data_IF_219277659958
#
_entry.id   IF_219277659958
#
_cell.length_a   1.000
_cell.length_b   1.000
_cell.length_c   1.000
_cell.angle_alpha   90.00
_cell.angle_beta   90.00
_cell.angle_gamma   90.00
#
_symmetry.space_group_name_H-M   'P 1'
#
loop_
_entity.id
_entity.type
_entity.pdbx_description
1 polymer ?
#
# COMPACT_ATOMS: atom_id res chain seq x y z
N UNK A 1 -8.31 -3.10 10.92
CA UNK A 1 -8.24 -2.55 12.45
C UNK A 1 -7.13 -3.22 12.92
N UNK A 2 -5.87 -2.70 13.75
CA UNK A 2 -5.18 -3.47 14.49
C UNK A 2 -6.21 -2.81 16.05
N UNK A 3 -5.48 -3.99 16.57
CA UNK A 3 -6.16 -4.06 17.98
C UNK A 3 -5.69 -2.74 18.93
N UNK A 4 -6.54 -2.52 20.26
CA UNK A 4 -6.38 -1.09 20.25
C UNK A 4 -4.61 -1.34 21.15
N UNK A 5 -4.39 -2.22 21.79
CA UNK A 5 -3.22 -2.00 22.54
C UNK A 5 -1.77 -1.67 21.30
N UNK A 6 -2.03 -1.83 19.70
CA UNK A 6 -1.31 -1.88 18.87
C UNK A 6 -0.05 -1.19 18.91
N UNK A 7 1.29 -1.04 19.34
CA UNK A 7 1.77 -0.10 19.19
C UNK A 7 2.37 0.81 17.43
N UNK A 8 3.07 1.55 17.44
CA UNK A 8 3.62 2.38 16.65
C UNK A 8 4.39 1.47 15.64
N UNK A 9 5.19 0.45 16.69
CA UNK A 9 6.44 -0.57 15.75
C UNK A 9 5.26 -1.75 15.36
N UNK A 10 4.37 -1.96 15.93
CA UNK A 10 3.09 -2.63 15.48
C UNK A 10 3.21 -2.54 13.61
N UNK A 11 2.66 -1.50 13.95
CA UNK A 11 1.79 -0.41 12.66
C UNK A 11 3.11 -0.49 11.45
N UNK A 12 4.35 -0.20 11.75
CA UNK A 12 5.37 -0.32 10.87
C UNK A 12 5.83 -1.59 10.79
N UNK A 13 5.84 -2.68 11.68
CA UNK A 13 5.99 -4.03 11.44
C UNK A 13 5.10 -4.68 10.01
N UNK A 14 3.51 -4.25 10.24
CA UNK A 14 3.00 -4.48 9.58
C UNK A 14 3.13 -3.98 8.09
N UNK A 15 3.43 -2.72 8.21
CA UNK A 15 3.74 -2.35 6.65
C UNK A 15 4.66 -3.04 6.15
N UNK A 16 5.54 -2.51 6.64
CA UNK A 16 7.09 -3.86 6.45
C UNK A 16 6.89 -5.18 5.71
N UNK A 17 5.57 -5.93 6.24
CA UNK A 17 5.21 -7.20 6.03
C UNK A 17 4.98 -6.90 4.10
N UNK A 18 3.43 -5.92 4.26
CA UNK A 18 3.26 -6.21 3.29
C UNK A 18 3.61 -5.61 1.87
N UNK A 19 4.41 -4.87 2.66
CA UNK A 19 6.07 -4.10 1.30
C UNK A 19 6.87 -5.48 0.94
N UNK A 20 7.25 -6.86 2.04
CA UNK A 20 8.53 -7.67 1.41
C UNK A 20 7.38 -8.38 0.68
N UNK A 21 6.02 -8.73 1.36
CA UNK A 21 5.36 -10.22 0.33
C UNK A 21 5.37 -10.06 -1.28
N UNK A 22 6.22 -10.59 -2.03
CA UNK A 22 6.33 -10.90 -3.49
C UNK A 22 5.10 -10.99 -4.41
N UNK A 23 4.02 -11.03 -3.90
CA UNK A 23 2.46 -10.68 -4.31
C UNK A 23 1.97 -9.81 -4.29
N UNK A 24 2.47 -8.31 -3.46
CA UNK A 24 2.00 -7.08 -3.51
C UNK A 24 1.91 -6.52 -4.58
N UNK A 25 0.43 -6.14 -4.46
CA UNK A 25 0.41 -5.42 -5.90
C UNK A 25 1.14 -3.22 -5.99
N UNK A 26 1.32 -3.57 -7.12
CA UNK A 26 2.30 -1.85 -6.68
C UNK A 26 0.98 -1.09 -7.95
N UNK A 27 0.50 0.11 -7.29
CA UNK A 27 -0.13 1.46 -8.22
C UNK A 27 0.38 2.74 -8.73
N UNK A 28 0.14 3.22 -9.44
CA UNK A 28 0.41 4.71 -9.58
C UNK A 28 -0.78 5.21 -9.85
N UNK A 29 -0.86 6.82 -8.86
CA UNK A 29 -1.80 7.29 -9.04
C UNK A 29 -1.88 8.57 -9.24
N UNK A 30 -1.60 9.44 -10.55
CA UNK A 30 -1.16 11.26 -10.57
C UNK A 30 -2.40 11.80 -10.40
N UNK A 31 -2.29 12.95 -9.63
CA UNK A 31 -3.07 14.02 -9.33
C UNK A 31 -2.50 15.41 -9.13
N UNK A 32 -3.08 15.93 -9.80
CA UNK A 32 -2.10 17.40 -10.44
C UNK A 32 -0.82 17.72 -10.95
N UNK A 33 0.35 17.96 -10.24
CA UNK A 33 1.71 17.73 -10.53
C UNK A 33 2.22 16.68 -9.61
N UNK A 34 1.88 15.78 -8.73
CA UNK A 34 1.83 14.97 -7.73
C UNK A 34 2.07 13.29 -8.14
N UNK A 35 2.72 12.92 -7.86
CA UNK A 35 2.73 11.68 -8.44
C UNK A 35 2.39 10.87 -7.05
N UNK A 36 1.44 9.57 -6.83
CA UNK A 36 1.55 8.88 -5.72
C UNK A 36 1.62 7.20 -6.07
N UNK A 37 2.02 6.15 -5.16
CA UNK A 37 2.23 5.10 -5.35
C UNK A 37 1.14 5.04 -4.18
N UNK A 38 0.48 3.29 -4.56
CA UNK A 38 0.47 2.63 -3.54
C UNK A 38 1.08 1.17 -3.53
N UNK A 39 0.72 0.49 -2.33
CA UNK A 39 0.79 -1.21 -2.25
C UNK A 39 -0.12 -1.48 -2.19
N UNK A 40 -0.61 -3.07 -2.80
CA UNK A 40 -1.53 -3.64 -1.64
C UNK A 40 -1.46 -5.02 -1.33
N UNK A 41 -1.29 -5.35 -0.31
CA UNK A 41 -1.29 -6.38 -0.25
C UNK A 41 -1.99 -7.21 1.20
N UNK A 42 -1.75 -8.58 1.83
CA UNK A 42 -2.21 -9.00 2.69
C UNK A 42 -1.37 -9.16 3.49
N UNK A 43 -1.92 -9.29 4.95
CA UNK A 43 -1.39 -9.27 6.17
C UNK A 43 -2.44 -9.74 7.17
N UNK A 44 -2.49 -10.75 7.94
CA UNK A 44 -3.25 -11.08 9.07
C UNK A 44 -4.54 -11.72 7.94
N UNK A 45 -4.63 -11.93 7.57
CA UNK A 45 -6.05 -11.71 6.61
C UNK A 45 -6.79 -10.78 6.12
N UNK A 46 -6.51 -9.94 6.21
CA UNK A 46 -6.61 -8.27 5.79
C UNK A 46 -5.44 -7.63 4.56
N UNK A 47 -6.82 -6.97 3.41
CA UNK A 47 -6.07 -6.47 2.77
C UNK A 47 -5.98 -4.59 3.38
N UNK A 48 -4.49 -4.97 2.69
CA UNK A 48 -4.16 -2.96 2.95
C UNK A 48 -3.45 -2.33 2.14
N UNK A 49 -3.57 -0.86 1.83
CA UNK A 49 -3.29 -0.04 1.16
C UNK A 49 -2.21 0.80 1.43
N UNK A 50 -1.29 0.85 0.91
CA UNK A 50 -0.37 1.71 1.35
C UNK A 50 0.17 2.75 0.56
N UNK A 51 -0.06 3.93 1.18
CA UNK A 51 0.40 4.99 -0.16
C UNK A 51 1.48 6.24 0.24
N UNK A 52 2.29 6.61 -0.58
CA UNK A 52 3.63 6.95 -1.31
C UNK A 52 3.78 8.19 -1.48
N UNK A 53 3.74 9.24 -1.50
CA UNK A 53 4.22 10.27 -2.15
C UNK A 53 5.44 9.73 -3.28
N UNK A 54 5.45 10.52 -4.06
CA UNK A 54 6.33 10.02 -5.19
C UNK A 54 7.89 10.35 -4.92
N UNK A 55 8.24 11.23 -4.03
CA UNK A 55 9.78 10.79 -2.85
C UNK A 55 9.89 9.64 -2.19
N UNK A 56 8.76 8.59 -2.00
CA UNK A 56 8.84 7.44 -1.49
C UNK A 56 8.15 7.81 -0.19
N UNK A 57 8.02 8.87 0.44
CA UNK A 57 8.23 8.79 1.42
C UNK A 57 6.24 8.70 1.91
N UNK A 58 6.01 7.79 3.14
CA UNK A 58 4.51 7.53 3.19
C UNK A 58 4.00 8.15 3.55
N UNK A 59 2.37 8.15 3.47
CA UNK A 59 1.58 9.01 3.18
C UNK A 59 0.56 8.56 4.38
N UNK A 60 0.16 7.12 4.04
CA UNK A 60 -0.78 6.70 5.06
C UNK A 60 -1.15 5.27 4.18
N UNK A 61 -1.23 4.26 5.53
CA UNK A 61 -1.96 2.91 5.27
C UNK A 61 -2.99 2.71 6.13
N UNK A 62 -4.06 1.92 5.20
CA UNK A 62 -4.82 1.37 6.18
C UNK A 62 -6.03 0.59 5.94
N UNK A 63 -6.60 -0.35 5.99
CA UNK A 63 -7.47 -1.47 5.54
C UNK A 63 -8.75 -0.93 5.13
N UNK A 64 -8.56 -0.97 3.94
CA UNK A 64 -10.45 -0.76 2.88
C UNK A 64 -11.32 -1.62 3.48
N UNK A 65 -12.06 -1.11 3.40
CA UNK A 65 -13.62 -2.08 3.12
C UNK A 65 -13.45 -2.57 2.36
N UNK A 66 -13.19 -1.89 0.84
CA UNK A 66 -13.29 -2.65 -0.67
C UNK A 66 -12.41 -1.57 -1.36
N UNK A 67 -11.30 -2.72 -1.60
CA UNK A 67 -10.31 -2.12 -2.43
C UNK A 67 -10.52 -1.48 -3.83
N UNK A 68 -11.43 -2.24 -4.69
CA UNK A 68 -11.30 -2.14 -5.92
C UNK A 68 -12.30 -0.90 -6.01
N UNK A 69 -12.77 -0.92 -5.32
CA UNK A 69 -14.25 0.40 -5.28
C UNK A 69 -13.20 1.89 -5.24
N UNK A 70 -12.30 1.66 -4.25
CA UNK A 70 -11.24 2.83 -3.48
C UNK A 70 -10.63 3.50 -5.21
N UNK A 71 -10.08 2.17 -5.22
CA UNK A 71 -9.13 2.23 -6.55
C UNK A 71 -9.62 3.55 -8.20
N UNK A 72 -10.78 1.87 -8.19
CA UNK A 72 -11.26 2.90 -8.98
C UNK A 72 -11.67 4.07 -8.56
N UNK A 73 -12.42 4.58 -7.54
CA UNK A 73 -12.73 5.50 -8.15
C UNK A 73 -11.89 7.08 -7.71
N UNK A 74 -10.68 6.79 -7.95
CA UNK A 74 -9.37 7.60 -7.88
C UNK A 74 -8.56 7.34 -8.88
N UNK A 75 -8.94 6.61 -9.47
CA UNK A 75 -8.11 6.26 -11.35
C UNK A 75 -6.32 5.31 -11.02
N UNK A 76 -6.48 4.91 -9.99
CA UNK A 76 -5.31 4.16 -9.43
C UNK A 76 -4.88 2.98 -10.97
N UNK A 77 -3.66 2.96 -11.31
CA UNK A 77 -3.12 2.63 -12.60
C UNK A 77 -2.09 1.24 -12.12
N UNK A 78 -2.75 0.32 -12.25
CA UNK A 78 -2.03 -1.27 -11.50
C UNK A 78 -0.56 -1.15 -12.64
N UNK A 79 0.30 -1.12 -12.02
CA UNK A 79 2.25 -1.30 -12.48
C UNK A 79 2.27 -2.40 -12.79
N UNK A 80 2.04 -3.53 -11.56
CA UNK A 80 2.68 -4.83 -11.83
C UNK A 80 2.87 -4.84 -10.18
N UNK A 81 3.49 -6.26 -10.24
CA UNK A 81 3.57 -6.94 -8.62
C UNK A 81 5.17 -5.84 -8.22
N UNK A 82 5.14 -6.11 -6.55
CA UNK A 82 6.55 -5.52 -5.84
C UNK A 82 7.45 -6.19 -6.41
N UNK A 83 7.81 -7.59 -6.43
CA UNK A 83 9.07 -8.01 -7.16
C UNK A 83 9.88 -7.92 -8.58
N UNK A 84 8.23 -7.29 -9.34
CA UNK A 84 9.16 -6.46 -10.41
C UNK A 84 10.18 -5.52 -10.55
N UNK A 85 9.93 -4.59 -9.43
CA UNK A 85 10.06 -3.59 -9.18
C UNK A 85 11.35 -3.07 -8.17
N UNK A 86 11.32 -4.62 -7.50
CA UNK A 86 13.13 -4.75 -6.19
C UNK A 86 14.07 -5.39 -7.10
N UNK A 87 15.03 -5.16 -7.45
CA UNK A 87 16.50 -5.48 -8.17
C UNK A 87 17.17 -5.59 -6.86
N UNK A 88 17.67 -6.83 -6.73
CA UNK A 88 19.10 -7.01 -6.15
C UNK A 88 20.48 -6.19 -6.84
#
# INVERSE_FOLDING_TARGET
>A
HLPGEATVDDYNSLIQKVLQEPGSLVYHYPLGTRDYYAVSGKEEGRRWLIIFGGDGIMETAFPPDDLSAYLAKRGFVLLGRIEDFIHE
#
